data_IF_078583286833
#
_entry.id   IF_078583286833
#
_cell.length_a   1.000
_cell.length_b   1.000
_cell.length_c   1.000
_cell.angle_alpha   90.00
_cell.angle_beta   90.00
_cell.angle_gamma   90.00
#
_symmetry.space_group_name_H-M   'P 1'
#
loop_
_entity.id
_entity.type
_entity.pdbx_description
1 polymer ?
#
# COMPACT_ATOMS: atom_id res chain seq x y z
N UNK A 1 -27.60 3.01 -50.66
CA UNK A 1 -27.60 3.57 -49.42
C UNK A 1 -26.72 5.21 -49.50
N UNK A 2 -26.97 6.11 -50.26
CA UNK A 2 -26.38 7.29 -50.04
C UNK A 2 -26.67 8.25 -48.76
N UNK A 3 -25.58 8.02 -48.21
CA UNK A 3 -25.58 8.60 -46.67
C UNK A 3 -25.89 10.39 -47.17
N UNK A 4 -26.71 10.95 -45.83
CA UNK A 4 -27.37 12.07 -46.05
C UNK A 4 -26.04 13.24 -45.62
N UNK A 5 -26.06 14.36 -46.76
CA UNK A 5 -25.18 15.54 -46.41
C UNK A 5 -25.38 15.90 -45.06
N UNK A 6 -26.30 16.22 -44.36
CA UNK A 6 -26.09 16.58 -43.42
C UNK A 6 -25.38 15.53 -42.05
N UNK A 7 -25.34 14.46 -42.39
CA UNK A 7 -24.90 13.61 -41.55
C UNK A 7 -23.21 13.31 -41.36
N UNK A 8 -23.17 13.42 -43.00
CA UNK A 8 -21.63 13.91 -43.41
C UNK A 8 -20.79 15.10 -42.62
N UNK A 9 -21.55 15.95 -42.71
CA UNK A 9 -21.27 17.32 -42.08
C UNK A 9 -20.95 17.43 -40.39
N UNK A 10 -22.25 17.11 -40.09
CA UNK A 10 -21.70 16.62 -38.36
C UNK A 10 -20.61 16.19 -37.99
N UNK A 11 -20.30 14.87 -38.77
CA UNK A 11 -19.43 13.95 -38.51
C UNK A 11 -17.90 14.30 -38.90
N UNK A 12 -17.40 15.41 -39.85
CA UNK A 12 -16.41 16.59 -40.15
C UNK A 12 -16.58 16.92 -38.61
N UNK A 13 -17.50 17.85 -38.56
CA UNK A 13 -17.00 18.95 -37.44
C UNK A 13 -17.22 18.29 -36.07
N UNK A 14 -17.31 16.99 -35.86
CA UNK A 14 -17.14 16.51 -34.66
C UNK A 14 -15.44 16.03 -34.57
N UNK A 15 -15.09 15.58 -35.80
CA UNK A 15 -13.46 15.69 -35.93
C UNK A 15 -12.97 16.30 -36.25
N UNK A 16 -13.25 17.35 -36.43
CA UNK A 16 -12.18 18.76 -36.19
C UNK A 16 -12.49 19.35 -34.86
N UNK A 17 -13.33 19.01 -33.82
CA UNK A 17 -13.93 19.28 -32.67
C UNK A 17 -12.56 19.00 -31.88
N UNK A 18 -12.77 17.23 -31.99
CA UNK A 18 -12.08 16.62 -31.52
C UNK A 18 -10.03 16.98 -32.03
N UNK A 19 -10.04 17.16 -32.93
CA UNK A 19 -8.25 17.39 -33.58
C UNK A 19 -7.85 18.89 -32.82
N UNK A 20 -8.82 19.95 -32.64
CA UNK A 20 -8.64 21.17 -32.24
C UNK A 20 -8.68 21.73 -30.64
N UNK A 21 -8.95 20.06 -29.87
CA UNK A 21 -9.23 20.24 -28.82
C UNK A 21 -7.91 20.25 -27.90
N UNK A 22 -6.98 19.42 -28.07
CA UNK A 22 -5.38 19.40 -27.39
C UNK A 22 -4.60 20.44 -27.79
N UNK A 23 -4.57 21.11 -29.26
CA UNK A 23 -3.50 22.22 -28.85
C UNK A 23 -4.74 23.66 -27.83
N UNK A 24 -5.91 23.71 -27.85
CA UNK A 24 -6.42 24.78 -26.54
C UNK A 24 -6.45 24.29 -25.70
N UNK A 25 -6.53 22.95 -25.12
CA UNK A 25 -6.35 22.96 -23.75
C UNK A 25 -4.81 23.39 -23.40
N UNK A 26 -3.32 22.97 -24.19
CA UNK A 26 -2.07 23.40 -24.09
C UNK A 26 -2.22 24.83 -23.98
N UNK A 27 -2.56 25.29 -24.68
CA UNK A 27 -2.66 26.87 -24.82
C UNK A 27 -3.39 27.54 -23.12
N UNK A 28 -4.24 26.85 -22.76
CA UNK A 28 -4.86 27.46 -21.88
C UNK A 28 -4.50 26.93 -20.70
N UNK A 29 -3.83 25.75 -20.64
CA UNK A 29 -3.09 25.08 -19.49
C UNK A 29 -1.69 25.00 -19.81
N UNK A 30 -1.01 26.03 -20.29
CA UNK A 30 0.43 26.02 -19.91
C UNK A 30 1.39 24.53 -19.22
N UNK A 31 1.89 23.34 -19.47
CA UNK A 31 2.47 22.87 -18.52
C UNK A 31 3.34 23.52 -17.40
N UNK A 32 3.22 23.06 -16.72
CA UNK A 32 4.08 23.57 -15.47
C UNK A 32 5.28 23.22 -15.71
N UNK A 33 6.39 24.23 -15.27
CA UNK A 33 7.45 23.32 -15.62
C UNK A 33 7.99 22.64 -14.33
N UNK A 34 8.59 20.95 -14.84
CA UNK A 34 9.62 20.81 -13.55
C UNK A 34 10.40 21.44 -13.19
N UNK A 35 10.66 21.20 -12.21
CA UNK A 35 12.21 21.95 -11.69
C UNK A 35 12.98 20.55 -12.03
N UNK A 36 14.03 21.55 -12.69
CA UNK A 36 15.44 20.97 -13.65
C UNK A 36 15.76 20.22 -11.89
N UNK A 37 16.26 18.69 -12.18
CA UNK A 37 16.94 17.64 -11.37
C UNK A 37 18.13 18.34 -10.93
N UNK A 38 18.18 18.50 -9.59
CA UNK A 38 19.11 19.15 -9.06
C UNK A 38 20.21 18.21 -9.56
N UNK A 39 21.58 18.22 -9.70
CA UNK A 39 22.64 17.47 -10.58
C UNK A 39 23.29 17.48 -8.60
N UNK A 40 23.59 15.72 -8.18
CA UNK A 40 23.85 15.16 -7.51
C UNK A 40 25.54 15.56 -7.13
N UNK A 41 25.65 16.48 -5.69
CA UNK A 41 26.92 16.66 -5.59
C UNK A 41 27.85 15.54 -5.84
N UNK A 42 29.40 15.61 -6.50
CA UNK A 42 29.72 14.72 -6.46
C UNK A 42 30.76 14.87 -5.12
N UNK A 43 31.26 13.52 -4.66
CA UNK A 43 31.64 13.26 -3.55
C UNK A 43 33.39 13.52 -3.62
N UNK A 44 33.73 14.13 -3.28
CA UNK A 44 35.55 14.30 -2.92
C UNK A 44 35.90 13.03 -1.74
N UNK A 45 37.28 12.22 -2.54
CA UNK A 45 38.23 11.83 -1.86
C UNK A 45 37.71 10.22 -1.32
N UNK A 46 38.93 9.53 -1.97
CA UNK A 46 39.59 8.17 -1.17
C UNK A 46 40.27 8.47 -0.70
N UNK A 47 40.03 8.38 0.82
CA UNK A 47 40.50 7.45 1.93
C UNK A 47 41.06 6.13 1.81
N UNK A 48 42.46 5.81 1.74
CA UNK A 48 42.76 4.14 1.81
C UNK A 48 42.38 3.76 2.97
N UNK A 49 42.36 2.67 3.39
CA UNK A 49 42.26 1.44 4.62
C UNK A 49 41.04 1.31 5.42
N UNK A 50 39.98 0.43 5.04
CA UNK A 50 38.99 0.14 6.03
C UNK A 50 38.75 -1.79 5.28
N UNK A 51 39.34 -2.52 6.44
CA UNK A 51 39.28 -3.87 6.12
C UNK A 51 38.50 -4.15 5.38
N UNK A 52 38.19 -5.43 4.80
CA UNK A 52 37.29 -5.88 3.87
C UNK A 52 35.74 -6.62 5.12
N UNK A 53 34.71 -6.38 4.80
CA UNK A 53 33.61 -6.48 5.44
C UNK A 53 32.97 -8.01 4.69
N UNK A 54 32.62 -9.21 5.32
CA UNK A 54 32.52 -10.38 4.81
C UNK A 54 31.22 -10.27 3.90
N UNK A 55 30.98 -10.27 2.58
CA UNK A 55 29.88 -10.53 1.70
C UNK A 55 28.79 -10.83 2.52
N UNK A 56 27.53 -10.33 2.97
CA UNK A 56 26.33 -11.93 3.29
C UNK A 56 25.93 -12.16 1.62
N UNK A 57 26.19 -13.14 1.68
CA UNK A 57 25.32 -14.29 0.75
C UNK A 57 24.00 -13.62 0.68
N UNK A 58 23.08 -13.49 -0.30
CA UNK A 58 21.74 -13.43 0.01
C UNK A 58 20.69 -14.70 -0.54
N UNK A 59 20.84 -15.04 1.06
CA UNK A 59 19.96 -16.21 1.18
C UNK A 59 18.23 -15.97 0.72
N UNK A 60 17.86 -17.13 0.12
CA UNK A 60 16.64 -17.56 -0.43
C UNK A 60 15.69 -16.80 -0.43
N UNK A 61 14.45 -16.30 -1.02
CA UNK A 61 13.61 -16.19 -0.17
C UNK A 61 12.82 -17.04 -0.16
N UNK A 62 12.94 -18.04 0.69
CA UNK A 62 12.03 -19.00 1.39
C UNK A 62 10.54 -18.41 1.75
N UNK A 63 9.44 -19.01 1.15
CA UNK A 63 8.17 -18.55 1.54
C UNK A 63 7.85 -18.57 3.22
N UNK A 64 8.23 -17.34 4.07
CA UNK A 64 7.85 -17.61 5.14
C UNK A 64 6.00 -17.60 5.31
N UNK A 65 5.86 -18.57 5.83
CA UNK A 65 4.40 -19.12 6.78
C UNK A 65 3.88 -18.18 7.23
N UNK A 66 2.85 -17.22 6.94
CA UNK A 66 2.64 -16.23 7.31
C UNK A 66 1.60 -17.00 8.20
N UNK A 67 1.70 -17.07 9.61
CA UNK A 67 0.94 -17.67 10.58
C UNK A 67 0.70 -16.73 11.77
N UNK A 68 -0.82 -16.24 11.47
CA UNK A 68 -1.71 -15.20 12.08
C UNK A 68 -1.50 -16.46 13.52
N UNK A 69 -1.34 -15.26 14.64
CA UNK A 69 -1.67 -16.07 15.78
C UNK A 69 -3.00 -16.92 15.96
N UNK A 70 -3.47 -18.18 15.94
CA UNK A 70 -4.60 -18.23 15.99
C UNK A 70 -5.46 -17.81 17.74
N UNK A 71 -6.29 -16.85 17.34
CA UNK A 71 -6.82 -16.18 18.24
C UNK A 71 -6.45 -14.63 18.75
N UNK A 72 -5.62 -13.88 17.95
CA UNK A 72 -5.07 -12.87 17.87
C UNK A 72 -6.07 -11.68 18.83
N UNK A 73 -6.31 -11.31 20.28
CA UNK A 73 -6.94 -10.88 21.07
C UNK A 73 -7.30 -9.33 20.36
N UNK A 74 -7.88 -8.89 20.41
CA UNK A 74 -8.72 -7.50 20.17
C UNK A 74 -9.01 -6.24 20.86
N UNK A 75 -8.50 -5.16 20.95
CA UNK A 75 -8.73 -3.91 21.82
C UNK A 75 -9.37 -2.67 20.82
N UNK A 76 -10.58 -2.73 21.70
CA UNK A 76 -11.14 -1.22 21.06
C UNK A 76 -10.96 0.12 21.06
N UNK A 77 -10.61 1.03 20.72
CA UNK A 77 -10.52 2.61 21.63
C UNK A 77 -11.63 3.05 20.50
N UNK A 78 -12.27 3.87 21.44
CA UNK A 78 -13.26 4.48 21.19
C UNK A 78 -13.18 6.65 21.58
N UNK A 79 -13.93 6.46 20.91
CA UNK A 79 -14.22 8.55 20.94
C UNK A 79 -15.81 8.32 20.19
N UNK A 80 -15.59 10.08 20.23
CA UNK A 80 -17.09 10.48 19.48
C UNK A 80 -17.16 9.83 17.80
N UNK A 81 -16.71 9.82 16.92
CA UNK A 81 -16.00 9.87 15.81
C UNK A 81 -15.92 8.69 15.64
N UNK A 82 -15.24 7.70 15.86
CA UNK A 82 -14.70 6.71 15.41
C UNK A 82 -14.18 5.48 16.50
N UNK A 83 -14.47 4.23 16.14
CA UNK A 83 -13.97 3.24 16.84
C UNK A 83 -12.62 2.31 16.05
N UNK A 84 -11.68 2.59 17.23
CA UNK A 84 -10.23 1.61 16.83
C UNK A 84 -10.13 0.49 16.94
N UNK A 85 -9.82 -0.32 16.20
CA UNK A 85 -9.81 -1.87 16.90
C UNK A 85 -7.85 -2.31 16.57
N UNK A 86 -7.49 -2.33 18.01
CA UNK A 86 -6.03 -2.87 18.20
C UNK A 86 -5.96 -3.92 18.36
N UNK A 87 -5.13 -5.07 17.43
CA UNK A 87 -4.75 -6.46 17.71
C UNK A 87 -3.47 -6.77 18.88
N UNK A 88 -3.05 -7.84 18.87
CA UNK A 88 -2.14 -8.11 19.78
C UNK A 88 -1.47 -9.26 18.75
N UNK A 89 -1.85 -9.12 17.91
CA UNK A 89 -1.71 -10.30 16.51
C UNK A 89 -1.02 -9.18 15.70
N UNK A 90 0.27 -8.83 15.48
CA UNK A 90 1.11 -8.17 14.87
C UNK A 90 1.20 -6.44 15.65
N UNK A 91 0.47 -6.17 16.69
CA UNK A 91 0.55 -5.18 17.59
C UNK A 91 0.32 -3.78 16.83
N UNK A 92 -0.50 -4.23 15.81
CA UNK A 92 -0.98 -3.22 15.19
C UNK A 92 -2.16 -2.85 15.20
N UNK A 93 -2.79 -1.91 14.06
CA UNK A 93 -4.58 -1.23 13.79
C UNK A 93 -5.02 -2.28 12.91
N UNK A 94 -6.10 -3.49 13.95
CA UNK A 94 -6.46 -4.22 12.50
C UNK A 94 -7.67 -3.24 11.49
N UNK A 95 -8.71 -2.57 12.58
CA UNK A 95 -10.06 -1.88 11.96
C UNK A 95 -9.94 -0.69 12.48
N UNK A 96 -10.68 0.00 11.45
CA UNK A 96 -11.18 1.44 11.93
C UNK A 96 -12.33 1.94 11.16
N UNK A 97 -13.70 1.88 12.25
CA UNK A 97 -14.94 1.97 11.88
C UNK A 97 -15.25 3.76 12.57
N UNK A 98 -15.97 4.42 11.28
CA UNK A 98 -16.30 5.63 11.21
C UNK A 98 -17.74 5.89 12.09
N UNK A 99 -18.15 6.37 13.06
CA UNK A 99 -19.49 6.27 13.35
C UNK A 99 -20.87 7.25 12.62
N UNK A 100 -20.03 8.08 12.26
CA UNK A 100 -20.93 9.28 11.62
C UNK A 100 -20.54 9.15 9.98
N UNK A 101 -20.18 8.31 9.37
CA UNK A 101 -20.20 7.92 8.32
C UNK A 101 -20.69 7.01 7.84
N UNK A 102 -21.96 6.43 7.11
CA UNK A 102 -22.79 5.92 6.32
C UNK A 102 -22.40 5.22 5.10
N UNK A 103 -22.93 4.06 4.57
CA UNK A 103 -22.53 3.59 3.06
C UNK A 103 -23.98 3.10 3.24
N UNK A 104 -24.30 2.69 1.74
CA UNK A 104 -25.23 2.24 1.41
C UNK A 104 -26.05 1.21 2.66
N UNK A 105 -26.91 0.79 2.62
CA UNK A 105 -27.83 0.11 3.41
C UNK A 105 -27.50 0.37 5.40
N UNK A 106 -27.11 2.00 5.69
CA UNK A 106 -27.30 1.67 6.59
C UNK A 106 -26.07 1.26 7.16
N UNK A 107 -25.20 1.10 6.91
CA UNK A 107 -23.63 0.39 7.33
C UNK A 107 -22.86 1.32 7.38
N UNK A 108 -21.60 0.98 8.71
CA UNK A 108 -20.79 2.37 8.77
C UNK A 108 -19.19 2.10 7.91
N UNK A 109 -19.05 3.36 7.49
CA UNK A 109 -17.68 3.14 6.81
C UNK A 109 -16.10 2.37 8.04
N UNK A 110 -15.91 1.63 7.30
CA UNK A 110 -15.06 0.63 7.67
C UNK A 110 -13.57 0.67 6.84
N UNK A 111 -12.60 1.09 7.92
CA UNK A 111 -11.31 1.07 7.12
C UNK A 111 -10.34 -0.04 7.38
N UNK A 112 -9.66 -0.49 6.56
CA UNK A 112 -8.47 -1.74 6.79
C UNK A 112 -9.16 -2.98 6.61
N UNK A 113 -10.78 -3.68 6.77
CA UNK A 113 -11.27 -5.06 6.65
C UNK A 113 -10.82 -5.58 6.11
N UNK A 114 -10.30 -5.74 4.51
CA UNK A 114 -10.30 -6.36 3.64
C UNK A 114 -8.26 -6.68 4.06
N UNK A 115 -7.79 -6.26 5.22
CA UNK A 115 -6.41 -6.23 4.90
C UNK A 115 -5.49 -7.40 5.71
N UNK A 116 -5.00 -8.38 5.30
CA UNK A 116 -4.26 -9.75 5.68
C UNK A 116 -3.61 -9.41 6.73
N UNK A 117 -3.06 -8.11 7.03
CA UNK A 117 -2.28 -7.51 8.31
C UNK A 117 -2.70 -6.44 8.65
N UNK A 118 -2.53 -6.31 10.05
CA UNK A 118 -3.07 -4.93 10.46
C UNK A 118 -1.86 -3.80 10.37
N UNK A 119 -2.29 -2.66 10.32
CA UNK A 119 -1.73 -1.19 10.06
C UNK A 119 -0.68 -1.26 11.28
N UNK A 120 0.50 -0.57 11.01
CA UNK A 120 1.75 -0.65 11.70
C UNK A 120 2.35 -1.90 11.71
N UNK A 121 1.97 -3.08 11.64
CA UNK A 121 2.81 -4.38 11.44
C UNK A 121 4.09 -4.13 11.62
N UNK A 122 5.06 -4.47 12.10
CA UNK A 122 6.58 -4.46 11.94
C UNK A 122 7.05 -5.90 11.74
N UNK A 123 7.71 -5.87 10.67
CA UNK A 123 8.69 -7.02 10.29
C UNK A 123 10.07 -7.15 9.87
N UNK A 124 10.73 -8.40 9.88
CA UNK A 124 12.55 -7.93 9.83
C UNK A 124 12.55 -8.25 11.73
N UNK A 125 11.97 -7.99 12.68
CA UNK A 125 12.23 -8.14 14.09
C UNK A 125 11.43 -9.55 14.81
N UNK A 126 10.96 -10.16 14.07
CA UNK A 126 10.26 -11.57 14.72
C UNK A 126 10.35 -12.58 13.39
N UNK A 127 11.33 -13.59 13.95
CA UNK A 127 11.94 -14.74 12.93
C UNK A 127 11.15 -16.57 13.59
N UNK A 128 10.58 -16.68 13.06
CA UNK A 128 10.16 -17.09 11.59
C UNK A 128 8.67 -16.52 11.18
N UNK A 129 7.79 -15.79 12.07
CA UNK A 129 6.61 -15.21 11.74
C UNK A 129 6.39 -13.87 11.58
N UNK A 130 5.89 -13.62 10.15
CA UNK A 130 5.29 -12.28 9.41
C UNK A 130 4.43 -11.71 10.27
N UNK A 131 3.94 -11.76 11.47
CA UNK A 131 3.26 -11.17 12.25
C UNK A 131 3.17 -11.56 13.54
N UNK A 132 3.93 -10.70 14.33
CA UNK A 132 4.60 -11.00 15.60
C UNK A 132 3.64 -11.01 16.80
N UNK A 133 3.42 -11.80 17.88
CA UNK A 133 2.51 -11.60 18.92
C UNK A 133 2.89 -10.90 19.89
N UNK A 134 1.98 -9.95 20.35
CA UNK A 134 2.37 -9.08 21.83
C UNK A 134 1.54 -8.90 22.45
N UNK A 135 2.08 -8.37 23.80
CA UNK A 135 0.80 -8.57 24.74
C UNK A 135 0.24 -7.66 25.23
N UNK A 136 -0.93 -7.40 25.95
CA UNK A 136 -1.48 -5.74 25.96
C UNK A 136 -1.00 -5.62 27.65
N UNK A 137 -0.21 -4.73 27.94
CA UNK A 137 0.46 -4.40 28.71
C UNK A 137 -0.75 -3.31 30.44
N UNK A 138 -1.29 -2.42 29.12
CA UNK A 138 -2.42 -1.54 29.58
C UNK A 138 -3.52 -1.23 28.71
N UNK A 139 -4.97 -1.53 29.31
CA UNK A 139 -6.26 -1.08 28.73
C UNK A 139 -6.31 0.32 28.94
N UNK A 140 -7.13 0.69 28.46
CA UNK A 140 -7.97 2.06 28.39
C UNK A 140 -9.08 2.52 27.19
N UNK A 141 -10.37 3.24 27.08
CA UNK A 141 -11.25 3.50 26.33
C UNK A 141 -10.68 4.66 25.28
N UNK A 142 -9.49 4.60 25.40
CA UNK A 142 -8.94 6.11 24.49
C UNK A 142 -7.41 5.92 24.61
N UNK A 143 -6.76 4.68 25.14
CA UNK A 143 -5.26 4.18 25.00
C UNK A 143 -5.63 3.00 25.20
N UNK A 144 -4.20 2.34 24.65
CA UNK A 144 -3.39 1.07 24.97
C UNK A 144 -2.35 0.94 24.22
N UNK A 145 -1.54 -0.24 25.54
CA UNK A 145 0.09 -0.39 25.78
C UNK A 145 0.18 -1.62 25.27
N UNK A 146 0.68 -2.27 24.21
CA UNK A 146 0.90 -3.24 23.95
C UNK A 146 3.01 -3.69 24.03
N UNK A 147 3.25 -4.89 24.24
CA UNK A 147 4.56 -4.86 24.81
C UNK A 147 4.68 -6.07 24.65
N UNK A 148 6.10 -6.53 23.47
CA UNK A 148 6.41 -7.42 23.29
C UNK A 148 8.15 -7.89 23.44
N UNK A 149 8.34 -8.51 24.19
CA UNK A 149 9.75 -9.13 23.74
C UNK A 149 10.89 -9.63 22.76
N UNK A 150 11.51 -8.51 22.15
CA UNK A 150 12.36 -8.89 20.86
C UNK A 150 12.99 -9.75 20.97
N UNK A 151 14.31 -10.89 19.99
CA UNK A 151 15.60 -11.44 19.89
C UNK A 151 16.38 -10.52 21.27
N UNK A 152 17.35 -11.45 21.62
CA UNK A 152 18.43 -10.73 22.41
C UNK A 152 18.25 -9.85 23.71
N UNK A 153 16.94 -9.90 24.30
CA UNK A 153 16.49 -9.50 25.68
C UNK A 153 15.81 -8.20 25.10
N UNK A 154 15.83 -7.42 24.22
CA UNK A 154 15.16 -5.99 23.70
C UNK A 154 14.39 -6.32 23.99
N UNK A 155 13.22 -4.91 24.40
CA UNK A 155 11.74 -4.81 24.62
C UNK A 155 11.43 -3.60 23.82
N UNK A 156 10.33 -4.08 23.25
CA UNK A 156 9.18 -3.41 22.51
C UNK A 156 7.93 -3.23 23.15
N UNK A 157 7.60 -2.04 23.11
CA UNK A 157 6.49 -1.47 23.71
C UNK A 157 5.71 -0.48 22.38
N UNK A 158 4.47 -0.66 22.25
CA UNK A 158 3.65 0.53 21.62
C UNK A 158 2.43 0.83 22.27
N UNK A 159 2.28 2.20 22.10
CA UNK A 159 1.71 3.10 23.08
C UNK A 159 0.71 3.55 21.79
N UNK A 160 -1.22 3.33 21.93
CA UNK A 160 -2.19 3.79 21.24
C UNK A 160 -2.64 4.99 21.79
N UNK A 161 -3.00 6.02 21.23
CA UNK A 161 -3.55 6.99 21.66
C UNK A 161 -4.59 7.34 20.79
N UNK A 162 -6.10 7.24 21.37
CA UNK A 162 -7.12 8.06 20.50
C UNK A 162 -7.65 8.89 20.67
N UNK A 163 -7.26 10.17 19.64
CA UNK A 163 -7.57 11.64 19.93
C UNK A 163 -9.14 11.92 20.05
N UNK A 164 -9.35 13.24 19.98
CA UNK A 164 -10.96 13.51 20.19
C UNK A 164 -11.30 13.51 18.46
N UNK A 165 -10.37 13.39 18.00
CA UNK A 165 -10.94 13.78 16.25
C UNK A 165 -10.54 11.98 15.40
N UNK A 166 -10.24 12.29 14.09
CA UNK A 166 -10.12 11.33 13.52
C UNK A 166 -8.20 10.78 14.11
N UNK A 167 -7.70 11.60 15.01
CA UNK A 167 -6.25 10.55 14.95
C UNK A 167 -6.20 9.81 15.79
N UNK A 168 -5.42 9.27 15.17
CA UNK A 168 -4.78 8.32 16.14
C UNK A 168 -2.63 8.03 16.53
N UNK A 169 -2.39 8.28 17.41
CA UNK A 169 -0.95 8.68 17.87
C UNK A 169 -0.50 7.26 18.08
N UNK A 170 0.26 6.80 17.43
CA UNK A 170 1.29 5.32 17.79
C UNK A 170 2.39 5.93 18.19
N UNK A 171 2.93 5.89 19.33
CA UNK A 171 4.68 5.84 19.95
C UNK A 171 4.75 4.63 20.20
N UNK A 172 6.32 4.29 19.18
CA UNK A 172 6.89 2.99 19.68
C UNK A 172 8.32 3.14 20.57
N UNK A 173 8.55 2.84 21.19
CA UNK A 173 9.76 2.73 22.48
C UNK A 173 10.75 0.97 22.18
N UNK A 174 11.82 1.18 21.60
CA UNK A 174 12.80 -0.58 22.13
C UNK A 174 13.66 0.33 22.75
N UNK A 175 13.41 -0.63 24.22
CA UNK A 175 14.18 -0.76 25.55
C UNK A 175 15.02 -1.67 24.80
N UNK A 176 16.89 -1.34 25.19
CA UNK A 176 17.26 -2.57 25.75
C UNK A 176 18.02 -2.42 27.36
N UNK A 177 16.88 -3.71 27.59
CA UNK A 177 17.22 -3.57 28.88
C UNK A 177 18.65 -4.55 29.49
N UNK A 178 19.51 -4.69 28.42
CA UNK A 178 20.81 -5.76 28.30
C UNK A 178 21.86 -4.76 28.64
N UNK A 179 22.85 -5.72 29.10
CA UNK A 179 24.34 -4.97 29.19
C UNK A 179 24.91 -5.24 28.08
N UNK A 180 25.14 -3.79 27.17
CA UNK A 180 25.84 -3.37 26.31
C UNK A 180 25.36 -2.97 24.83
N UNK A 181 25.85 -2.68 23.71
CA UNK A 181 25.33 -1.99 22.39
C UNK A 181 25.14 -3.63 21.71
N UNK A 182 23.75 -2.76 21.32
CA UNK A 182 22.52 -4.35 20.39
C UNK A 182 22.61 -3.43 19.11
N UNK A 183 23.36 -3.82 18.14
CA UNK A 183 22.84 -3.68 16.41
C UNK A 183 21.65 -3.91 16.12
N UNK A 184 20.00 -3.13 15.83
CA UNK A 184 19.00 -3.45 15.29
C UNK A 184 18.92 -3.93 14.05
N UNK A 185 18.46 -5.12 13.88
CA UNK A 185 17.83 -6.10 12.62
C UNK A 185 17.70 -4.67 11.72
N UNK A 186 17.46 -4.24 10.01
CA UNK A 186 16.38 -4.01 9.47
C UNK A 186 15.08 -4.41 9.58
N UNK A 187 14.45 -3.22 9.29
CA UNK A 187 12.91 -3.62 9.79
C UNK A 187 12.18 -2.76 9.15
N UNK A 188 10.80 -3.36 8.79
CA UNK A 188 9.53 -2.76 7.78
C UNK A 188 8.26 -2.61 8.43
N UNK A 189 7.52 -1.26 8.08
CA UNK A 189 6.42 -1.16 8.68
C UNK A 189 5.51 -1.51 7.64
N UNK A 190 4.02 -2.22 8.08
CA UNK A 190 3.18 -2.09 7.07
C UNK A 190 2.39 -0.60 6.92
N UNK A 191 1.99 0.03 6.13
CA UNK A 191 1.51 1.35 6.49
C UNK A 191 -0.18 1.08 5.91
N UNK A 192 -0.39 -0.21 6.13
CA UNK A 192 -1.60 -0.74 5.76
C UNK A 192 -2.51 -0.21 4.37
N UNK A 193 -3.78 -0.61 3.57
CA UNK A 193 -4.00 -0.03 2.37
C UNK A 193 -5.35 0.95 3.13
N UNK A 194 -5.27 1.81 2.22
CA UNK A 194 -6.33 2.91 2.19
C UNK A 194 -7.47 2.84 1.12
N UNK A 195 -7.97 1.26 1.57
CA UNK A 195 -9.51 0.53 0.57
C UNK A 195 -10.80 0.65 1.78
N UNK A 196 -11.16 2.17 1.39
CA UNK A 196 -12.17 2.35 1.62
C UNK A 196 -13.18 1.99 0.97
N UNK A 197 -13.97 0.74 1.74
CA UNK A 197 -15.66 0.67 0.54
C UNK A 197 -16.06 2.16 0.55
N UNK A 198 -16.28 2.70 -0.46
CA UNK A 198 -16.68 4.14 -0.78
C UNK A 198 -17.64 3.74 -2.23
N UNK A 199 -19.23 3.20 -1.98
CA UNK A 199 -19.80 3.25 -2.86
C UNK A 199 -20.67 4.44 -2.41
N UNK A 200 -20.40 5.63 -2.98
CA UNK A 200 -21.79 6.70 -3.06
C UNK A 200 -23.13 5.56 -4.32
N UNK A 201 -24.14 6.05 -3.45
CA UNK A 201 -25.52 5.78 -3.94
C UNK A 201 -25.57 5.48 -5.55
N UNK A 202 -24.88 6.70 -5.87
CA UNK A 202 -25.25 6.96 -7.22
C UNK A 202 -23.65 6.84 -8.62
N UNK A 203 -22.46 6.72 -7.81
CA UNK A 203 -21.74 5.74 -8.54
C UNK A 203 -21.69 4.13 -9.18
N UNK A 204 -22.06 4.13 -9.99
CA UNK A 204 -22.13 2.89 -11.01
C UNK A 204 -21.17 2.49 -10.75
N UNK A 205 -20.76 1.45 -9.99
CA UNK A 205 -19.49 0.20 -9.58
C UNK A 205 -18.26 0.78 -9.92
N UNK A 206 -17.60 0.29 -8.57
CA UNK A 206 -16.54 1.06 -7.68
C UNK A 206 -16.12 -0.20 -8.17
N UNK A 207 -15.35 -0.77 -9.27
CA UNK A 207 -14.38 -2.03 -9.52
C UNK A 207 -13.08 -1.46 -9.86
N UNK A 208 -11.91 -1.52 -8.96
CA UNK A 208 -10.95 -1.56 -9.31
C UNK A 208 -10.04 -2.28 -9.64
N UNK A 209 -8.91 -2.52 -9.76
CA UNK A 209 -8.26 -3.58 -9.58
C UNK A 209 -6.57 -2.63 -8.98
N UNK A 210 -6.08 -3.15 -7.73
CA UNK A 210 -4.73 -2.97 -7.65
C UNK A 210 -4.00 -3.93 -7.33
N UNK A 211 -2.77 -3.84 -7.63
CA UNK A 211 -1.79 -5.21 -7.62
C UNK A 211 -0.41 -3.94 -7.18
N UNK A 212 0.43 -4.84 -6.41
CA UNK A 212 1.87 -4.59 -6.55
C UNK A 212 2.72 -5.19 -7.23
N UNK A 213 3.73 -4.23 -7.87
CA UNK A 213 4.97 -4.76 -8.81
C UNK A 213 5.79 -5.16 -7.95
N UNK A 214 6.63 -6.53 -8.76
CA UNK A 214 7.73 -7.27 -8.31
C UNK A 214 8.49 -5.87 -7.36
N UNK A 215 8.99 -4.79 -8.53
CA UNK A 215 9.44 -3.76 -8.25
C UNK A 215 9.46 -2.52 -7.07
N UNK A 216 8.43 -3.09 -6.39
CA UNK A 216 7.88 -2.58 -5.42
C UNK A 216 6.70 -1.34 -5.32
N UNK A 217 6.55 -1.08 -6.33
CA UNK A 217 5.50 -0.24 -7.03
C UNK A 217 4.10 -0.19 -6.62
N UNK A 218 3.32 0.43 -6.51
CA UNK A 218 2.13 0.49 -6.32
C UNK A 218 0.83 0.74 -7.57
N UNK A 219 0.21 -0.23 -8.22
CA UNK A 219 -0.51 0.30 -8.99
C UNK A 219 -1.71 0.22 -8.98
N UNK A 220 -2.87 1.07 -9.24
CA UNK A 220 -4.32 1.54 -8.99
C UNK A 220 -5.12 1.30 -10.22
N UNK A 221 -5.50 0.51 -10.86
CA UNK A 221 -6.92 0.61 -12.40
C UNK A 221 -8.21 0.89 -11.73
N UNK A 222 -8.89 1.51 -12.44
CA UNK A 222 -10.61 1.72 -12.41
C UNK A 222 -10.78 1.13 -13.45
N UNK A 223 -11.79 0.20 -13.29
CA UNK A 223 -12.70 -0.20 -14.62
C UNK A 223 -12.71 0.64 -15.79
N UNK A 224 -13.25 2.09 -15.26
CA UNK A 224 -13.38 3.56 -15.91
C UNK A 224 -12.34 3.64 -16.65
N UNK A 225 -10.89 3.33 -16.31
CA UNK A 225 -9.59 3.14 -17.05
C UNK A 225 -9.37 2.42 -18.24
N UNK A 226 -9.85 2.12 -18.77
CA UNK A 226 -10.03 0.93 -19.42
C UNK A 226 -11.02 1.57 -20.37
N UNK A 227 -10.91 3.00 -20.16
CA UNK A 227 -11.77 3.84 -21.70
C UNK A 227 -11.24 3.20 -22.99
N UNK A 228 -11.88 1.72 -23.30
CA UNK A 228 -12.14 1.31 -24.54
C UNK A 228 -12.80 2.13 -25.36
N UNK A 229 -11.82 2.97 -25.98
CA UNK A 229 -12.16 3.57 -27.51
C UNK A 229 -12.20 2.52 -28.08
N UNK A 230 -13.67 2.29 -28.23
CA UNK A 230 -14.28 1.22 -29.62
C UNK A 230 -14.82 2.44 -31.14
N UNK A 231 -13.22 2.40 -31.47
CA UNK A 231 -13.21 2.47 -32.88
C UNK A 231 -11.01 2.22 -33.04
N UNK A 232 -11.38 1.39 -33.94
CA UNK A 232 -9.74 0.68 -34.04
C UNK A 232 -9.13 1.77 -34.80
N UNK A 233 -7.72 1.28 -34.36
CA UNK A 233 -6.87 1.20 -35.62
C UNK A 233 -5.46 0.51 -34.45
N UNK A 234 -5.07 -0.44 -35.33
CA UNK A 234 -3.49 -1.27 -34.83
C UNK A 234 -2.59 -0.40 -34.69
N UNK A 235 -2.09 -0.72 -33.79
CA UNK A 235 -0.64 -0.50 -33.45
C UNK A 235 0.02 -2.03 -33.11
N UNK A 236 0.54 -2.79 -33.84
CA UNK A 236 1.44 -3.79 -33.62
C UNK A 236 2.43 -3.72 -32.44
N UNK A 237 2.43 -5.04 -31.87
CA UNK A 237 2.89 -5.33 -30.61
C UNK A 237 4.60 -5.36 -31.47
N UNK A 238 5.77 -4.74 -30.68
CA UNK A 238 6.95 -4.71 -31.52
C UNK A 238 7.77 -5.42 -29.72
N UNK A 239 8.07 -6.23 -30.11
CA UNK A 239 9.36 -7.25 -29.09
C UNK A 239 8.84 -7.77 -28.05
N UNK A 240 7.89 -9.21 -28.36
CA UNK A 240 8.17 -10.27 -27.71
C UNK A 240 9.28 -10.63 -28.47
N UNK A 241 10.35 -10.89 -26.99
CA UNK A 241 11.65 -11.65 -27.29
C UNK A 241 11.25 -13.20 -27.58
N UNK A 242 11.26 -13.64 -28.49
CA UNK A 242 11.54 -15.32 -28.30
C UNK A 242 12.28 -15.91 -27.13
N UNK A 243 12.02 -16.90 -26.27
CA UNK A 243 12.02 -17.61 -25.23
C UNK A 243 12.10 -19.19 -25.39
N UNK A 244 12.81 -20.13 -25.38
CA UNK A 244 11.73 -21.66 -26.45
C UNK A 244 10.97 -21.98 -25.55
N UNK A 245 9.97 -22.93 -26.31
CA UNK A 245 9.06 -23.75 -25.78
C UNK A 245 9.66 -24.71 -25.55
N UNK A 246 9.89 -25.18 -24.20
CA UNK A 246 10.10 -26.63 -23.43
C UNK A 246 8.41 -27.89 -24.02
N UNK A 247 8.37 -28.48 -24.56
CA UNK A 247 7.48 -29.31 -24.53
C UNK A 247 7.18 -30.47 -23.28
N UNK A 248 5.96 -30.64 -23.02
CA UNK A 248 5.11 -31.52 -21.58
C UNK A 248 5.42 -32.51 -22.26
N UNK A 249 5.98 -33.39 -21.86
CA UNK A 249 5.54 -34.65 -22.32
C UNK A 249 5.17 -35.65 -20.97
N UNK A 250 3.77 -36.10 -20.93
CA UNK A 250 3.91 -37.19 -19.98
C UNK A 250 4.30 -38.00 -19.00
N UNK A 251 2.97 -38.12 -18.14
CA UNK A 251 3.25 -39.54 -17.45
C UNK A 251 4.38 -40.19 -16.88
N UNK A 252 4.79 -40.44 -15.89
CA UNK A 252 4.82 -41.63 -15.00
C UNK A 252 4.62 -41.46 -13.64
#
# INVERSE_FOLDING_TARGET
MTMDRTSWIALITCMLLLVAYQPVMRHLYPPVPVPAEVAEPEAPGVLPGIKEAPQISSGGVGALTRELPEAARTHVLENGVMAVQVTEGGGGISKIEFKEHLLEEQKRVELNQAAEVPVFNVRGWALPADVAAYTLAERGERRAVLQRTLEEGLRLERIYELGGDHVVTLRQTVYNDTDGVKVMPSCRMDAGTIGTDYQKADERRFLGVSWRTTGGGFHKEKITSFDAGFSGCFRPSTSCGAGPRRSWNGWR
#
